data_IF_624315538313
#
_entry.id   IF_624315538313
#
_cell.length_a   1.000
_cell.length_b   1.000
_cell.length_c   1.000
_cell.angle_alpha   90.00
_cell.angle_beta   90.00
_cell.angle_gamma   90.00
#
_symmetry.space_group_name_H-M   'P 1'
#
loop_
_entity.id
_entity.type
_entity.pdbx_description
1 polymer ?
#
# COMPACT_ATOMS: atom_id res chain seq x y z
N UNK A 1 12.29 -2.43 -18.18
CA UNK A 1 11.63 -1.06 -18.22
C UNK A 1 10.07 -1.62 -18.00
N UNK A 2 9.26 -1.70 -19.66
CA UNK A 2 8.27 -2.34 -19.71
C UNK A 2 7.47 -3.28 -18.45
N UNK A 3 8.24 -4.07 -17.70
CA UNK A 3 8.19 -5.94 -16.97
C UNK A 3 7.81 -4.87 -15.82
N UNK A 4 8.64 -4.21 -15.48
CA UNK A 4 8.25 -2.89 -14.80
C UNK A 4 7.35 -1.87 -14.34
N UNK A 5 6.96 -1.59 -15.14
CA UNK A 5 5.65 -0.65 -15.40
C UNK A 5 4.64 -1.43 -15.65
N UNK A 6 4.27 -3.11 -16.00
CA UNK A 6 3.65 -3.69 -15.89
C UNK A 6 3.25 -4.23 -14.37
N UNK A 7 4.15 -4.78 -13.97
CA UNK A 7 4.39 -5.30 -12.48
C UNK A 7 3.51 -3.88 -11.50
N UNK A 8 4.07 -2.63 -11.91
CA UNK A 8 3.27 -1.57 -11.34
C UNK A 8 2.13 -1.42 -11.28
N UNK A 9 1.67 -1.31 -13.11
CA UNK A 9 0.08 -1.18 -13.06
C UNK A 9 -0.52 -2.34 -12.32
N UNK A 10 -0.01 -3.90 -12.52
CA UNK A 10 -1.15 -4.81 -11.66
C UNK A 10 -0.55 -4.82 -9.90
N UNK A 11 0.26 -4.13 -9.50
CA UNK A 11 0.35 -3.91 -8.27
C UNK A 11 -0.36 -2.73 -7.41
N UNK A 12 -0.79 -1.84 -8.11
CA UNK A 12 -1.51 -0.83 -8.09
C UNK A 12 -3.38 -0.98 -7.49
N UNK A 13 -3.95 -2.25 -8.46
CA UNK A 13 -4.96 -2.61 -8.22
C UNK A 13 -4.99 -3.30 -6.89
N UNK A 14 -4.18 -4.17 -6.31
CA UNK A 14 -4.11 -4.52 -5.19
C UNK A 14 -3.63 -3.26 -3.76
N UNK A 15 -3.11 -2.56 -4.26
CA UNK A 15 -2.64 -0.98 -3.28
C UNK A 15 -4.47 -0.42 -2.98
N UNK A 16 -5.13 -0.22 -4.33
CA UNK A 16 -6.60 0.55 -4.00
C UNK A 16 -7.06 -0.52 -2.89
N UNK A 17 -7.20 -1.89 -3.11
CA UNK A 17 -8.12 -3.02 -2.52
C UNK A 17 -7.50 -2.50 -1.15
N UNK A 18 -6.59 -2.70 -0.73
CA UNK A 18 -5.88 -2.50 0.47
C UNK A 18 -5.69 -1.12 0.96
N UNK A 19 -5.83 -0.06 0.51
CA UNK A 19 -6.44 1.21 1.47
C UNK A 19 -7.83 1.13 1.13
N UNK A 20 -8.54 0.56 1.20
CA UNK A 20 -10.33 0.63 1.13
C UNK A 20 -10.65 -0.92 2.62
N UNK A 21 -9.85 -1.47 2.51
CA UNK A 21 -9.45 -2.14 3.83
C UNK A 21 -8.90 -1.56 4.78
N UNK A 22 -8.08 -0.81 4.69
CA UNK A 22 -7.21 0.02 5.67
C UNK A 22 -8.63 0.97 6.73
N UNK A 23 -9.04 1.88 5.66
CA UNK A 23 -10.16 2.82 6.31
C UNK A 23 -11.85 1.83 6.33
N UNK A 24 -12.00 0.70 6.48
CA UNK A 24 -13.16 -0.34 6.32
C UNK A 24 -13.65 -0.38 7.99
N UNK A 25 -14.60 -0.75 7.93
CA UNK A 25 -14.83 -1.33 9.39
C UNK A 25 -14.65 -2.70 9.78
N UNK A 26 -13.81 -3.67 8.64
CA UNK A 26 -13.22 -4.95 9.21
C UNK A 26 -12.28 -4.40 9.58
N UNK A 27 -10.82 -3.73 8.85
CA UNK A 27 -9.83 -3.10 9.66
C UNK A 27 -9.55 -2.79 10.86
N UNK A 28 -10.60 -2.14 11.28
CA UNK A 28 -10.82 -2.02 13.02
C UNK A 28 -10.85 -2.96 13.71
N UNK A 29 -12.08 -3.76 13.15
CA UNK A 29 -12.22 -5.24 13.87
C UNK A 29 -11.18 -6.02 14.25
N UNK A 30 -10.27 -6.41 13.05
CA UNK A 30 -9.66 -6.88 12.57
C UNK A 30 -7.96 -6.82 13.70
N UNK A 31 -8.00 -5.85 13.85
CA UNK A 31 -6.87 -4.53 14.84
C UNK A 31 -7.66 -5.23 15.82
N UNK A 32 -8.72 -4.67 16.64
CA UNK A 32 -9.51 -5.53 17.67
C UNK A 32 -8.91 -7.04 18.20
N UNK A 33 -9.40 -7.68 17.36
CA UNK A 33 -9.13 -9.31 17.08
C UNK A 33 -7.69 -9.73 17.42
N UNK A 34 -6.81 -8.79 16.58
CA UNK A 34 -5.37 -8.83 16.85
C UNK A 34 -5.08 -8.43 18.02
N UNK A 35 -5.08 -7.44 18.54
CA UNK A 35 -4.82 -6.95 20.17
C UNK A 35 -5.07 -7.79 21.30
N UNK A 36 -6.35 -8.47 20.91
CA UNK A 36 -7.50 -9.44 21.58
C UNK A 36 -6.41 -11.29 21.98
N UNK A 37 -5.34 -11.28 20.47
CA UNK A 37 -4.67 -12.68 20.65
C UNK A 37 -5.58 -13.40 20.21
N UNK A 38 -6.71 -12.93 18.90
CA UNK A 38 -7.92 -14.05 18.42
C UNK A 38 -7.53 -14.42 17.08
N UNK A 39 -6.34 -14.07 17.18
CA UNK A 39 -6.12 -14.07 15.23
C UNK A 39 -4.43 -15.04 15.50
N UNK A 40 -4.55 -16.52 15.99
CA UNK A 40 -3.63 -17.50 15.78
C UNK A 40 -2.88 -17.90 14.69
N UNK A 41 -1.51 -18.14 14.68
CA UNK A 41 -1.45 -18.51 13.19
C UNK A 41 -1.08 -17.11 12.36
N UNK A 42 -0.66 -16.39 12.59
CA UNK A 42 -0.70 -15.06 11.41
C UNK A 42 0.97 -15.01 11.14
N UNK A 43 1.60 -15.10 9.98
CA UNK A 43 2.71 -15.01 9.71
C UNK A 43 3.22 -13.82 9.68
N UNK A 44 2.18 -12.84 9.67
CA UNK A 44 2.33 -11.23 10.26
C UNK A 44 1.01 -10.54 10.09
N UNK A 45 1.28 -9.93 10.83
CA UNK A 45 0.25 -8.35 11.07
C UNK A 45 0.67 -6.87 10.91
N UNK A 46 1.29 -7.27 9.97
CA UNK A 46 2.13 -5.56 9.38
C UNK A 46 0.83 -4.74 8.97
N UNK A 47 -0.04 -5.18 7.81
CA UNK A 47 -0.90 -4.25 8.19
C UNK A 47 -2.36 -4.06 8.93
N UNK A 48 -2.27 -4.58 10.07
CA UNK A 48 -2.68 -4.12 10.86
C UNK A 48 -1.98 -3.14 12.15
N UNK A 49 -0.73 -2.72 11.74
CA UNK A 49 -0.53 -1.81 12.69
C UNK A 49 -0.77 -0.29 12.09
N UNK A 50 -0.94 0.65 13.33
CA UNK A 50 -0.74 1.78 13.33
C UNK A 50 -0.16 2.64 12.26
N UNK A 51 0.70 2.74 11.84
CA UNK A 51 1.98 3.06 10.65
C UNK A 51 1.85 2.49 9.45
N UNK A 52 2.20 1.31 9.58
CA UNK A 52 2.80 0.30 8.36
C UNK A 52 1.73 0.76 6.62
N UNK A 53 0.37 0.84 6.59
CA UNK A 53 -0.34 1.35 5.78
C UNK A 53 -0.03 2.95 5.57
N UNK A 54 -0.17 3.43 6.61
CA UNK A 54 0.12 4.85 6.44
C UNK A 54 1.34 5.71 5.25
N UNK A 55 2.90 4.68 6.31
CA UNK A 55 3.67 4.72 5.70
C UNK A 55 4.05 4.45 4.15
N UNK A 56 3.23 3.21 3.70
CA UNK A 56 3.60 2.44 2.61
C UNK A 56 2.22 3.57 1.79
N UNK A 57 1.39 4.95 1.89
CA UNK A 57 0.81 5.58 1.45
C UNK A 57 1.54 6.46 0.87
N UNK A 58 2.03 7.33 2.26
CA UNK A 58 3.27 8.35 2.36
C UNK A 58 4.49 8.20 1.13
N UNK A 59 5.19 6.63 0.94
CA UNK A 59 6.20 6.18 -0.11
C UNK A 59 5.22 5.71 -1.12
N UNK A 60 4.25 5.68 -1.77
CA UNK A 60 3.67 5.97 -2.89
C UNK A 60 3.36 6.65 -3.28
N UNK A 61 2.89 7.70 -2.78
CA UNK A 61 2.49 9.26 -2.98
C UNK A 61 4.33 9.94 -3.73
N UNK A 62 4.79 9.54 -2.57
CA UNK A 62 6.41 10.57 -2.98
C UNK A 62 7.36 9.73 -4.34
N UNK A 63 7.00 8.12 -4.67
CA UNK A 63 7.39 7.58 -6.31
C UNK A 63 6.10 8.08 -7.11
N UNK A 64 5.61 8.36 -7.14
CA UNK A 64 4.51 8.61 -8.43
C UNK A 64 4.56 9.84 -8.37
N UNK A 65 5.32 10.83 -7.49
CA UNK A 65 5.90 12.19 -8.18
C UNK A 65 7.18 12.12 -8.66
N UNK A 66 7.50 11.32 -8.22
CA UNK A 66 9.31 11.25 -8.88
C UNK A 66 8.76 10.56 -9.73
N UNK A 67 8.48 9.66 -10.46
CA UNK A 67 7.55 9.29 -11.81
C UNK A 67 7.36 10.19 -12.84
N UNK A 68 6.65 11.15 -12.37
CA UNK A 68 6.37 12.46 -12.82
C UNK A 68 7.33 13.23 -13.57
N UNK A 69 8.18 13.72 -12.46
CA UNK A 69 9.06 14.60 -12.82
C UNK A 69 10.49 13.95 -14.28
N UNK A 70 10.45 12.48 -13.44
CA UNK A 70 11.00 11.47 -14.69
C UNK A 70 10.75 11.77 -16.04
N UNK A 71 9.02 11.29 -16.00
CA UNK A 71 8.18 11.33 -17.53
C UNK A 71 8.82 12.95 -18.29
N UNK A 72 8.42 14.04 -17.64
CA UNK A 72 8.53 15.23 -17.64
C UNK A 72 10.34 15.81 -19.00
N UNK A 73 11.16 15.55 -17.80
CA UNK A 73 12.30 15.38 -17.86
C UNK A 73 12.69 14.55 -19.35
N UNK A 74 12.44 13.43 -19.38
CA UNK A 74 12.06 12.64 -20.82
C UNK A 74 11.58 13.18 -22.17
N UNK A 75 10.61 13.93 -21.62
CA UNK A 75 9.59 14.43 -22.85
C UNK A 75 9.98 16.02 -23.10
N UNK A 76 11.10 16.80 -22.42
CA UNK A 76 11.50 18.61 -22.53
C UNK A 76 12.97 17.81 -23.08
N UNK A 77 13.35 16.78 -24.00
CA UNK A 77 14.47 16.50 -24.29
C UNK A 77 14.29 17.34 -25.48
#
# INVERSE_FOLDING_TARGET
MEEILNKIEKDFKNYDELIKYYYSKNWAKDKEDFENDLLPDMESAYVLTEDGIYDMMTASSGTAIHMLELATKILKR
#
